data_IF_393129913001
#
_entry.id   IF_393129913001
#
_cell.length_a   1.000
_cell.length_b   1.000
_cell.length_c   1.000
_cell.angle_alpha   90.00
_cell.angle_beta   90.00
_cell.angle_gamma   90.00
#
_symmetry.space_group_name_H-M   'P 1'
#
loop_
_entity.id
_entity.type
_entity.pdbx_description
1 polymer ?
#
# COMPACT_ATOMS: atom_id res chain seq x y z
N UNK A 1 -17.69 18.83 -5.36
CA UNK A 1 -16.77 18.20 -4.63
C UNK A 1 -15.59 18.66 -4.47
N UNK A 2 -15.52 19.41 -3.15
CA UNK A 2 -14.08 20.00 -2.90
C UNK A 2 -13.40 18.34 -2.27
N UNK A 3 -12.05 18.42 -2.83
CA UNK A 3 -11.84 17.20 -2.71
C UNK A 3 -10.79 17.91 -1.86
N UNK A 4 -10.86 17.66 -0.67
CA UNK A 4 -10.06 17.49 0.83
C UNK A 4 -8.78 17.00 0.62
N UNK A 5 -7.64 18.47 0.72
CA UNK A 5 -6.55 17.64 0.34
C UNK A 5 -5.38 16.57 0.45
N UNK A 6 -4.99 16.44 -0.75
CA UNK A 6 -3.98 14.58 -0.07
C UNK A 6 -3.45 14.49 0.66
N UNK A 7 -3.98 13.17 1.43
CA UNK A 7 -3.48 12.67 2.63
C UNK A 7 -1.74 12.36 2.54
N UNK A 8 -0.95 12.18 3.35
CA UNK A 8 0.30 12.42 3.67
C UNK A 8 0.72 10.76 3.35
N UNK A 9 2.17 10.28 2.52
CA UNK A 9 2.51 9.19 1.96
C UNK A 9 2.13 7.79 3.37
N UNK A 10 2.84 8.80 4.50
CA UNK A 10 3.34 8.30 5.36
C UNK A 10 1.42 7.76 6.36
N UNK A 11 0.87 8.39 6.36
CA UNK A 11 -0.73 8.46 6.82
C UNK A 11 -1.13 7.23 6.14
N UNK A 12 -1.29 7.41 4.70
CA UNK A 12 -2.03 6.11 3.45
C UNK A 12 -0.93 4.83 4.16
N UNK A 13 0.22 4.86 4.03
CA UNK A 13 0.38 3.53 4.65
C UNK A 13 0.58 2.52 5.75
N UNK A 14 0.60 4.02 6.90
CA UNK A 14 -0.01 3.00 8.19
C UNK A 14 -1.70 2.60 8.19
N UNK A 15 -2.33 3.41 7.47
CA UNK A 15 -3.92 3.04 7.68
C UNK A 15 -3.71 1.80 6.72
N UNK A 16 -3.19 2.09 5.41
CA UNK A 16 -3.06 0.63 4.95
C UNK A 16 -2.93 -0.91 5.23
N UNK A 17 -1.17 -0.26 6.07
CA UNK A 17 -1.09 -1.97 7.14
C UNK A 17 -2.44 -2.33 8.32
N UNK A 18 -2.55 -1.29 8.61
CA UNK A 18 -3.72 -1.44 10.02
C UNK A 18 -5.27 -1.78 9.43
N UNK A 19 -5.61 -1.99 8.14
CA UNK A 19 -7.06 -2.31 7.07
C UNK A 19 -6.20 -3.58 6.80
N UNK A 20 -5.18 -3.86 6.41
CA UNK A 20 -4.72 -4.95 6.17
C UNK A 20 -4.37 -6.29 7.15
N UNK A 21 -4.65 -5.80 8.73
CA UNK A 21 -4.49 -6.65 9.91
C UNK A 21 -5.58 -6.90 9.69
N UNK A 22 -6.67 -5.82 10.17
CA UNK A 22 -8.17 -6.29 10.10
C UNK A 22 -8.73 -7.10 9.18
N UNK A 23 -8.50 -6.90 8.27
CA UNK A 23 -8.90 -7.81 6.77
C UNK A 23 -8.38 -9.28 7.02
N UNK A 24 -6.97 -9.26 7.84
CA UNK A 24 -6.68 -10.79 8.08
C UNK A 24 -6.71 -11.44 9.50
N UNK A 25 -7.77 -10.52 10.03
CA UNK A 25 -8.30 -11.17 11.43
C UNK A 25 -8.91 -12.06 12.02
N UNK A 26 -9.62 -11.77 10.71
CA UNK A 26 -10.60 -13.38 10.73
C UNK A 26 -9.95 -14.70 10.35
N UNK A 27 -8.73 -14.57 10.10
CA UNK A 27 -8.08 -16.09 9.84
C UNK A 27 -7.38 -16.70 11.17
N UNK A 28 -7.21 -15.70 12.00
CA UNK A 28 -6.71 -16.11 13.32
C UNK A 28 -7.36 -17.07 13.92
N UNK A 29 -8.44 -17.47 14.08
CA UNK A 29 -9.32 -17.93 14.55
C UNK A 29 -9.77 -19.46 13.67
N UNK A 30 -9.35 -19.94 12.76
CA UNK A 30 -9.48 -20.71 11.69
C UNK A 30 -8.37 -21.70 11.78
N UNK A 31 -9.07 -23.09 12.56
CA UNK A 31 -7.94 -24.31 13.18
C UNK A 31 -7.16 -24.66 11.59
N UNK A 32 -7.31 -24.75 10.32
CA UNK A 32 -6.24 -24.73 9.00
C UNK A 32 -5.74 -23.64 9.08
N UNK A 33 -5.40 -22.78 9.43
CA UNK A 33 -4.24 -21.78 9.29
C UNK A 33 -3.02 -22.22 9.98
N UNK A 34 -1.96 -22.14 9.25
CA UNK A 34 -0.77 -22.33 9.99
C UNK A 34 -0.69 -20.55 10.88
N UNK A 35 -0.31 -21.25 11.80
CA UNK A 35 0.18 -19.55 12.76
C UNK A 35 1.20 -19.07 12.52
N UNK A 36 2.27 -19.71 11.89
CA UNK A 36 3.42 -18.95 11.21
C UNK A 36 3.29 -18.09 10.41
N UNK A 37 2.84 -18.89 9.52
CA UNK A 37 1.79 -17.87 8.18
C UNK A 37 0.88 -16.62 8.47
N UNK A 38 0.27 -16.87 9.37
CA UNK A 38 -0.62 -15.79 9.49
C UNK A 38 0.17 -14.59 9.93
N UNK A 39 0.92 -14.96 11.41
CA UNK A 39 2.30 -13.84 11.95
C UNK A 39 2.93 -13.29 10.86
N UNK A 40 3.77 -13.72 9.87
CA UNK A 40 4.17 -13.49 8.69
C UNK A 40 3.24 -12.38 7.52
N UNK A 41 2.23 -12.80 7.58
CA UNK A 41 1.49 -12.34 6.76
C UNK A 41 0.90 -10.71 7.02
N UNK A 42 0.61 -10.74 8.49
CA UNK A 42 0.43 -9.77 9.52
C UNK A 42 1.56 -8.34 9.33
N UNK A 43 3.16 -8.71 8.33
CA UNK A 43 4.00 -7.90 8.36
C UNK A 43 4.21 -7.63 7.33
N UNK A 44 3.83 -6.83 6.28
CA UNK A 44 4.35 -6.39 4.78
C UNK A 44 5.32 -6.67 4.30
N UNK A 45 5.81 -7.10 3.69
CA UNK A 45 7.22 -6.91 2.95
C UNK A 45 7.04 -6.42 1.31
N UNK A 46 5.74 -6.15 0.98
CA UNK A 46 5.30 -5.46 -0.55
C UNK A 46 4.33 -4.82 -0.64
N UNK A 47 4.22 -3.78 -1.17
CA UNK A 47 3.79 -2.52 -1.38
C UNK A 47 3.22 -2.73 -3.00
N UNK A 48 1.92 -2.50 -3.43
CA UNK A 48 1.34 -2.76 -4.99
C UNK A 48 0.23 -1.51 -4.63
N UNK A 49 0.66 -1.01 -6.07
CA UNK A 49 -0.35 0.52 -6.09
C UNK A 49 -0.72 0.07 -7.28
N UNK A 50 -2.13 -0.68 -7.09
CA UNK A 50 -2.69 -1.55 -8.66
C UNK A 50 -4.13 -2.11 -8.45
N UNK A 51 -4.70 -1.70 -6.71
CA UNK A 51 -6.30 -2.45 -6.42
C UNK A 51 -6.74 -1.21 -7.38
N UNK A 52 -6.90 -0.44 -7.76
CA UNK A 52 -8.00 0.66 -8.67
C UNK A 52 -8.01 2.35 -9.14
N UNK A 53 -8.04 2.52 -9.70
CA UNK A 53 -7.77 4.28 -10.24
C UNK A 53 -6.31 3.90 -10.78
N UNK A 54 -5.95 5.09 -11.33
CA UNK A 54 -4.71 5.15 -12.01
C UNK A 54 -4.09 6.27 -10.51
N UNK A 55 -2.70 5.41 -10.66
CA UNK A 55 -1.66 5.33 -8.97
C UNK A 55 -1.31 6.97 -9.32
N UNK A 56 -0.66 7.50 -10.43
CA UNK A 56 0.47 8.43 -11.00
C UNK A 56 -0.60 9.32 -10.72
N UNK A 57 -2.01 9.65 -10.20
CA UNK A 57 -2.85 10.64 -10.18
C UNK A 57 -2.90 10.88 -8.74
N UNK A 58 -1.94 10.86 -8.02
CA UNK A 58 -1.51 10.98 -6.50
C UNK A 58 -0.34 11.53 -6.72
N UNK A 59 -0.22 13.07 -6.31
CA UNK A 59 0.59 14.09 -6.51
C UNK A 59 2.05 13.53 -5.79
N UNK A 60 1.63 12.80 -4.80
CA UNK A 60 2.69 12.40 -3.97
C UNK A 60 3.27 11.12 -4.13
N UNK A 61 2.94 10.65 -5.62
CA UNK A 61 3.49 8.61 -5.50
C UNK A 61 4.85 8.80 -5.65
N UNK A 62 5.87 9.31 -5.90
CA UNK A 62 7.06 8.99 -5.77
C UNK A 62 7.34 9.02 -4.48
N UNK A 63 7.05 9.69 -3.57
CA UNK A 63 7.27 10.34 -2.12
C UNK A 63 6.90 8.74 -1.11
N UNK A 64 5.49 8.32 -1.54
CA UNK A 64 4.59 7.12 -1.35
C UNK A 64 5.79 6.20 -1.43
N UNK A 65 6.61 5.89 -2.70
CA UNK A 65 7.86 4.48 -3.13
C UNK A 65 8.57 4.92 -2.30
N UNK A 66 8.89 6.10 -1.70
CA UNK A 66 10.62 6.49 -1.12
C UNK A 66 10.02 5.74 0.56
N UNK A 67 9.05 6.68 0.68
CA UNK A 67 8.50 5.45 2.42
C UNK A 67 8.16 4.45 2.22
N UNK A 68 7.88 3.61 1.75
CA UNK A 68 7.42 2.41 1.75
C UNK A 68 8.64 2.09 1.62
N UNK A 69 9.84 1.88 0.81
CA UNK A 69 11.03 1.76 0.46
C UNK A 69 11.69 1.64 2.00
N UNK A 70 11.67 2.82 3.02
CA UNK A 70 12.42 3.74 4.43
C UNK A 70 11.77 2.04 5.20
N UNK A 71 10.36 1.97 4.90
CA UNK A 71 9.77 0.71 5.71
C UNK A 71 10.09 -0.43 5.60
N UNK A 72 11.27 -0.37 5.03
CA UNK A 72 11.79 -1.81 3.91
C UNK A 72 10.76 -2.66 3.15
N UNK A 73 10.07 -2.14 2.26
CA UNK A 73 8.64 -2.81 2.08
C UNK A 73 9.11 -2.98 0.17
N UNK A 74 9.21 -3.62 -0.59
CA UNK A 74 9.22 -3.67 -1.67
C UNK A 74 8.41 -2.88 -2.80
N UNK A 75 8.16 -2.41 -3.59
CA UNK A 75 7.33 -1.53 -3.90
C UNK A 75 7.01 -1.92 -5.45
N UNK A 76 5.82 -1.83 -5.76
CA UNK A 76 5.46 -2.37 -7.82
C UNK A 76 4.22 -1.27 -7.68
N UNK A 77 4.28 -0.32 -8.58
CA UNK A 77 3.82 0.79 -9.10
C UNK A 77 3.15 0.00 -10.36
N UNK A 78 1.67 0.41 -10.94
CA UNK A 78 1.01 -0.14 -11.75
C UNK A 78 0.46 0.91 -12.87
N UNK A 79 0.68 1.38 -13.83
CA UNK A 79 0.25 2.59 -14.33
C UNK A 79 -0.27 2.23 -15.77
N UNK A 80 -1.84 2.96 -16.12
CA UNK A 80 -1.78 2.46 -17.28
C UNK A 80 -0.93 4.30 -18.82
N UNK A 81 -0.55 5.01 -17.73
CA UNK A 81 0.30 5.48 -18.44
C UNK A 81 0.13 7.22 -19.19
N UNK A 82 -1.29 7.72 -18.40
CA UNK A 82 -1.93 9.10 -19.04
C UNK A 82 -0.87 9.89 -18.20
N UNK A 83 -0.25 9.80 -17.53
CA UNK A 83 0.71 10.89 -16.65
C UNK A 83 2.28 10.35 -17.15
N UNK A 84 2.72 10.28 -17.68
CA UNK A 84 4.20 9.81 -18.05
C UNK A 84 5.16 10.77 -17.34
N UNK A 85 4.87 12.09 -17.06
CA UNK A 85 6.01 12.76 -15.98
C UNK A 85 5.84 11.91 -14.78
N UNK A 86 5.24 11.54 -14.14
CA UNK A 86 5.10 10.53 -12.82
C UNK A 86 6.39 9.74 -12.95
N UNK A 87 7.01 8.98 -13.90
CA UNK A 87 7.83 8.00 -14.10
C UNK A 87 9.23 8.63 -14.16
N UNK A 88 9.54 9.72 -14.24
CA UNK A 88 10.25 10.61 -14.95
C UNK A 88 11.04 11.10 -13.55
N UNK A 89 10.76 11.13 -12.28
CA UNK A 89 11.18 11.12 -12.06
C UNK A 89 11.29 10.37 -10.08
#
# INVERSE_FOLDING_TARGET
MEVGGFDEPARIIDEAIEQRRLLLSGWKGNPRVDRGKFEEALKPTMMTMSLTGEPTLYPMISDMIVEAEKRGMITFLVTNGTVPESLER
#
